data_IF_832326095810
#
_entry.id   IF_832326095810
#
_cell.length_a   1.000
_cell.length_b   1.000
_cell.length_c   1.000
_cell.angle_alpha   90.00
_cell.angle_beta   90.00
_cell.angle_gamma   90.00
#
_symmetry.space_group_name_H-M   'P 1'
#
loop_
_entity.id
_entity.type
_entity.pdbx_description
1 polymer ?
#
# COMPACT_ATOMS: atom_id res chain seq x y z
N UNK A 1 20.03 -7.20 4.35
CA UNK A 1 20.42 -5.85 4.73
C UNK A 1 19.33 -4.79 5.31
N UNK A 2 20.05 -4.12 6.34
CA UNK A 2 18.91 -3.24 7.07
C UNK A 2 19.18 -2.09 6.84
N UNK A 3 17.73 -1.49 5.70
CA UNK A 3 17.73 -0.30 5.85
C UNK A 3 17.00 0.87 7.02
N UNK A 4 17.93 1.84 7.48
CA UNK A 4 17.35 2.61 9.09
C UNK A 4 17.27 3.87 7.86
N UNK A 5 16.06 4.04 8.04
CA UNK A 5 15.64 5.56 7.30
C UNK A 5 15.24 6.19 8.26
N UNK A 6 15.65 7.38 8.82
CA UNK A 6 15.62 8.07 9.98
C UNK A 6 15.54 9.54 9.65
N UNK A 7 14.42 9.89 9.25
CA UNK A 7 14.37 11.55 9.05
C UNK A 7 13.21 11.72 9.90
N UNK A 8 13.46 12.80 10.87
CA UNK A 8 12.69 13.52 10.99
C UNK A 8 12.18 14.45 9.94
N UNK A 9 10.54 14.70 10.65
CA UNK A 9 9.34 15.88 11.04
C UNK A 9 8.00 15.82 10.21
N UNK A 10 6.71 15.66 11.14
CA UNK A 10 5.80 15.90 10.82
C UNK A 10 5.03 14.67 10.70
N UNK A 11 4.74 13.63 11.39
CA UNK A 11 3.66 12.69 11.68
C UNK A 11 4.07 11.42 11.31
N UNK A 12 5.00 10.98 10.51
CA UNK A 12 5.24 9.52 9.72
C UNK A 12 5.72 9.11 10.80
N UNK A 13 5.01 8.27 11.13
CA UNK A 13 5.64 6.88 12.13
C UNK A 13 6.33 6.24 11.50
N UNK A 14 7.39 5.55 11.82
CA UNK A 14 8.43 4.69 11.36
C UNK A 14 7.86 3.50 10.82
N UNK A 15 8.33 3.19 9.26
CA UNK A 15 8.16 1.73 8.58
C UNK A 15 9.28 1.26 8.90
N UNK A 16 9.27 0.57 9.97
CA UNK A 16 10.06 -0.96 9.77
C UNK A 16 9.77 -2.09 9.01
N UNK A 17 10.30 -2.69 8.15
CA UNK A 17 10.48 -4.05 7.61
C UNK A 17 10.83 -5.22 8.29
N UNK A 18 10.05 -6.20 8.47
CA UNK A 18 10.44 -7.51 9.26
C UNK A 18 10.92 -8.37 7.96
N UNK A 19 11.90 -9.35 8.06
CA UNK A 19 12.32 -10.47 7.35
C UNK A 19 11.91 -11.55 7.99
N UNK A 20 11.51 -12.50 7.12
CA UNK A 20 10.85 -13.64 7.34
C UNK A 20 11.91 -14.76 7.07
N UNK A 21 12.58 -15.87 7.98
CA UNK A 21 13.49 -16.51 7.96
C UNK A 21 13.04 -17.38 6.82
N UNK A 22 14.23 -17.89 5.80
CA UNK A 22 13.87 -18.54 4.75
C UNK A 22 13.71 -20.33 5.34
N UNK A 23 13.06 -20.99 4.59
CA UNK A 23 13.21 -22.44 4.69
C UNK A 23 14.64 -22.91 4.14
N UNK A 24 15.02 -24.39 4.34
CA UNK A 24 16.28 -23.99 4.17
C UNK A 24 16.81 -24.37 2.61
N UNK A 25 15.98 -24.30 1.54
CA UNK A 25 15.96 -24.74 0.56
C UNK A 25 15.96 -23.12 -0.64
N UNK A 26 14.71 -22.27 0.48
CA UNK A 26 14.40 -21.01 -0.57
C UNK A 26 15.22 -19.92 -0.35
N UNK A 27 16.28 -19.44 -1.47
CA UNK A 27 17.45 -18.31 -1.11
C UNK A 27 16.49 -16.90 -0.87
N UNK A 28 14.68 -16.77 -1.35
CA UNK A 28 14.74 -15.32 -1.11
C UNK A 28 13.42 -15.78 0.04
N UNK A 29 13.63 -14.38 1.16
CA UNK A 29 13.14 -13.95 1.95
C UNK A 29 11.88 -13.59 1.52
N UNK A 30 10.64 -13.57 1.71
CA UNK A 30 9.48 -12.12 1.41
C UNK A 30 9.45 -11.30 2.55
N UNK A 31 9.18 -9.93 2.30
CA UNK A 31 9.54 -9.33 3.16
C UNK A 31 8.11 -8.61 3.48
N UNK A 32 7.69 -8.09 4.77
CA UNK A 32 6.30 -7.17 4.93
C UNK A 32 6.91 -6.20 5.79
N UNK A 33 6.10 -5.34 6.05
CA UNK A 33 6.21 -4.19 7.03
C UNK A 33 5.84 -4.81 9.01
N UNK A 34 6.62 -4.48 9.17
CA UNK A 34 7.24 -4.79 10.93
C UNK A 34 5.76 -4.19 11.49
N UNK A 35 5.25 -2.72 11.73
CA UNK A 35 3.99 -2.20 12.63
C UNK A 35 3.25 -1.92 11.33
N UNK A 36 2.07 -1.65 11.69
CA UNK A 36 1.24 -0.40 10.98
C UNK A 36 1.64 0.87 10.66
N UNK A 37 1.84 1.36 9.51
CA UNK A 37 2.07 2.66 9.28
C UNK A 37 0.68 3.30 8.75
N UNK A 38 0.58 5.07 8.89
CA UNK A 38 -0.61 6.07 8.44
C UNK A 38 0.23 6.52 7.24
N UNK A 39 -0.72 7.01 6.46
CA UNK A 39 -0.29 7.84 5.80
C UNK A 39 -1.77 8.73 5.41
N UNK A 40 -2.07 10.24 5.86
CA UNK A 40 -3.11 11.18 5.78
C UNK A 40 -2.68 12.30 4.98
N UNK A 41 -3.81 12.24 3.44
CA UNK A 41 -3.48 13.23 2.59
C UNK A 41 -4.99 13.78 2.04
N UNK A 42 -5.25 13.99 0.83
CA UNK A 42 -6.51 14.39 0.15
C UNK A 42 -5.80 13.61 -1.19
N UNK A 43 -7.18 13.29 -1.64
CA UNK A 43 -7.28 12.82 -3.35
C UNK A 43 -6.67 13.81 -4.53
N UNK A 44 -6.41 13.60 -5.00
CA UNK A 44 -5.88 14.66 -6.45
C UNK A 44 -7.50 14.87 -7.10
N UNK A 45 -8.38 14.11 -7.70
CA UNK A 45 -9.08 14.43 -8.32
C UNK A 45 -10.48 14.42 -7.35
N UNK A 46 -10.69 14.03 -6.28
CA UNK A 46 -11.77 14.16 -5.46
C UNK A 46 -11.57 15.72 -4.77
N UNK A 47 -10.16 15.90 -3.93
CA UNK A 47 -9.89 16.86 -3.00
C UNK A 47 -10.13 16.30 -1.68
N UNK A 48 -10.64 15.12 -1.67
CA UNK A 48 -11.39 14.42 -0.69
C UNK A 48 -10.38 13.98 0.89
N UNK A 49 -10.38 14.28 2.05
CA UNK A 49 -9.51 13.73 3.00
C UNK A 49 -9.39 12.52 2.84
N UNK A 50 -8.53 11.77 2.72
CA UNK A 50 -8.06 9.96 2.76
C UNK A 50 -7.22 9.71 3.84
N UNK A 51 -7.34 8.55 4.60
CA UNK A 51 -6.65 7.94 5.28
C UNK A 51 -6.30 6.80 4.69
N UNK A 52 -5.02 6.51 4.69
CA UNK A 52 -4.55 4.67 4.23
C UNK A 52 -3.78 4.19 5.26
N UNK A 53 -4.08 3.18 5.90
CA UNK A 53 -3.16 2.49 6.62
C UNK A 53 -2.60 0.64 5.77
N UNK A 54 -0.81 1.04 5.88
CA UNK A 54 -0.17 -0.11 5.65
C UNK A 54 -0.13 -0.72 6.41
N UNK A 55 -0.58 -2.10 6.41
CA UNK A 55 -0.31 -3.18 7.71
C UNK A 55 0.64 -4.41 7.04
N UNK A 56 0.93 -5.00 7.85
CA UNK A 56 2.11 -6.39 7.61
C UNK A 56 0.91 -7.44 7.30
N UNK A 57 1.25 -7.98 6.31
CA UNK A 57 0.49 -9.03 5.52
C UNK A 57 1.96 -10.51 5.83
N UNK A 58 1.17 -11.56 5.74
CA UNK A 58 1.35 -13.15 5.91
C UNK A 58 2.92 -13.41 4.77
N UNK A 59 3.52 -14.08 4.41
CA UNK A 59 4.16 -14.25 3.15
C UNK A 59 3.05 -15.15 2.25
N UNK A 60 3.55 -14.86 1.17
CA UNK A 60 2.50 -15.18 -0.04
C UNK A 60 1.03 -14.58 -0.50
N UNK A 61 1.12 -13.65 0.86
CA UNK A 61 -0.31 -12.64 0.53
C UNK A 61 -0.36 -11.55 -0.42
N UNK A 62 1.11 -11.03 -1.21
CA UNK A 62 0.97 -10.16 -1.73
C UNK A 62 0.76 -8.97 -1.77
N UNK A 63 0.75 -7.61 -2.37
CA UNK A 63 -0.13 -6.56 -1.90
C UNK A 63 -1.61 -6.66 -2.09
N UNK A 64 -2.63 -6.17 -1.14
CA UNK A 64 -3.99 -6.33 -1.49
C UNK A 64 -4.31 -4.91 -0.54
N UNK A 65 -5.24 -3.91 -1.43
CA UNK A 65 -5.89 -3.41 -1.38
C UNK A 65 -7.42 -3.27 -0.55
N UNK A 66 -7.42 -2.46 0.89
CA UNK A 66 -8.82 -2.57 1.57
C UNK A 66 -9.66 -1.58 1.33
N UNK A 67 -10.64 -1.45 1.17
CA UNK A 67 -11.85 -0.51 1.48
C UNK A 67 -12.58 -0.75 2.82
N UNK A 68 -11.53 -0.12 3.64
CA UNK A 68 -12.29 -0.04 5.05
C UNK A 68 -13.34 0.85 5.30
N UNK A 69 -14.23 1.35 4.55
CA UNK A 69 -15.57 2.17 4.64
C UNK A 69 -16.84 1.32 4.04
N UNK A 70 -16.13 0.26 3.23
CA UNK A 70 -17.51 -0.62 2.54
C UNK A 70 -17.79 -1.88 3.74
N UNK A 71 -18.91 -1.74 4.12
CA UNK A 71 -18.87 -3.02 4.92
C UNK A 71 -20.03 -4.66 3.93
N UNK A 72 -19.58 -5.89 3.67
CA UNK A 72 -18.19 -6.21 4.47
C UNK A 72 -16.97 -5.42 3.99
N UNK A 73 -15.98 -5.27 4.09
CA UNK A 73 -14.64 -5.12 3.46
C UNK A 73 -14.57 -5.79 2.36
N UNK A 74 -14.50 -4.44 1.32
CA UNK A 74 -14.07 -5.19 -0.09
C UNK A 74 -11.96 -5.17 -0.36
N UNK A 75 -11.67 -6.66 -0.51
CA UNK A 75 -10.22 -6.91 -0.64
C UNK A 75 -9.78 -6.75 -1.67
N UNK A 76 -8.82 -6.28 -2.80
CA UNK A 76 -9.01 -5.93 -3.96
C UNK A 76 -7.00 -6.40 -4.47
N UNK A 77 -6.80 -7.42 -4.92
CA UNK A 77 -5.67 -7.96 -4.96
C UNK A 77 -5.10 -6.76 -5.91
N UNK A 78 -3.62 -6.32 -5.77
CA UNK A 78 -2.77 -5.75 -6.49
C UNK A 78 -2.01 -6.51 -7.78
N UNK A 79 -3.00 -7.18 -8.86
CA UNK A 79 -2.74 -8.02 -9.64
C UNK A 79 -3.54 -7.26 -11.14
N UNK A 80 -2.46 -7.57 -12.46
CA UNK A 80 -3.34 -7.60 -13.82
C UNK A 80 -4.81 -7.68 -13.58
N UNK A 81 -5.58 -9.01 -13.68
CA UNK A 81 -6.35 -9.31 -13.43
C UNK A 81 -8.15 -8.51 -12.74
N UNK A 82 -7.43 -7.53 -11.66
CA UNK A 82 -8.68 -6.38 -10.95
C UNK A 82 -7.62 -5.31 -11.71
N UNK A 83 -6.90 -5.02 -12.83
CA UNK A 83 -7.05 -3.39 -12.83
C UNK A 83 -7.88 -2.88 -14.28
N UNK A 84 -8.36 -2.34 -13.89
CA UNK A 84 -9.25 -1.17 -14.69
C UNK A 84 -8.81 -0.23 -15.77
N UNK A 85 -9.12 -0.29 -16.86
CA UNK A 85 -8.73 1.01 -17.90
C UNK A 85 -9.47 2.36 -17.11
N UNK A 86 -8.33 3.37 -16.56
CA UNK A 86 -8.79 4.60 -16.30
C UNK A 86 -8.03 5.30 -17.01
N UNK A 87 -8.52 6.55 -17.28
CA UNK A 87 -7.33 7.99 -17.74
C UNK A 87 -6.34 8.92 -16.78
N UNK A 88 -5.29 8.83 -16.73
CA UNK A 88 -4.31 9.38 -15.95
C UNK A 88 -3.82 8.34 -14.95
N UNK A 89 -4.48 7.56 -14.32
CA UNK A 89 -4.24 6.97 -13.19
C UNK A 89 -4.53 5.40 -13.10
N UNK A 90 -3.48 5.08 -12.44
CA UNK A 90 -3.87 2.91 -12.19
C UNK A 90 -4.72 2.87 -11.13
N UNK A 91 -6.01 2.21 -11.51
CA UNK A 91 -6.90 1.72 -10.69
C UNK A 91 -7.33 0.05 -10.65
N UNK A 92 -7.73 -0.34 -9.66
CA UNK A 92 -7.87 -1.93 -9.06
C UNK A 92 -9.55 -1.72 -9.00
N UNK A 93 -10.29 -2.83 -9.19
CA UNK A 93 -11.71 -2.88 -8.84
C UNK A 93 -12.15 -4.34 -8.60
N UNK A 94 -12.71 -4.69 -7.62
CA UNK A 94 -13.29 -5.92 -7.78
C UNK A 94 -14.89 -5.66 -7.08
N UNK A 95 -15.72 -6.14 -7.53
CA UNK A 95 -17.23 -5.75 -7.46
C UNK A 95 -17.61 -4.86 -7.71
N UNK A 96 -17.23 -4.05 -8.59
CA UNK A 96 -18.50 -2.25 -8.33
C UNK A 96 -17.48 -1.68 -7.49
N UNK A 97 -16.74 -1.83 -6.79
CA UNK A 97 -15.67 -1.14 -5.58
C UNK A 97 -14.16 -1.09 -6.30
N UNK A 98 -14.13 0.59 -6.42
CA UNK A 98 -12.52 0.76 -6.61
C UNK A 98 -11.61 0.72 -5.64
N UNK A 99 -10.28 1.03 -5.97
CA UNK A 99 -9.23 1.97 -5.63
C UNK A 99 -8.40 2.67 -6.94
N UNK A 100 -8.16 3.62 -6.62
CA UNK A 100 -7.97 4.65 -7.97
C UNK A 100 -6.12 5.08 -7.35
N UNK A 101 -5.44 5.69 -8.38
CA UNK A 101 -4.05 6.30 -7.66
C UNK A 101 -2.81 5.15 -7.39
N UNK A 102 -3.47 4.31 -7.39
CA UNK A 102 -2.69 3.46 -6.43
C UNK A 102 -0.76 3.41 -7.24
N UNK A 103 -0.47 3.78 -7.94
CA UNK A 103 0.88 3.86 -8.45
C UNK A 103 1.93 4.30 -7.88
N UNK A 104 1.56 5.14 -6.53
CA UNK A 104 2.52 6.08 -5.79
C UNK A 104 2.95 5.14 -4.78
N UNK A 105 2.00 4.78 -3.89
CA UNK A 105 2.12 3.67 -3.32
C UNK A 105 3.08 2.33 -3.69
N UNK A 106 1.94 1.84 -4.97
CA UNK A 106 2.89 0.53 -5.31
C UNK A 106 4.40 0.95 -5.60
N UNK A 107 4.61 1.62 -5.77
CA UNK A 107 6.10 2.46 -6.38
C UNK A 107 6.83 2.28 -4.89
N UNK A 108 6.41 2.75 -3.87
CA UNK A 108 7.16 3.42 -2.23
C UNK A 108 7.48 1.54 -2.45
N UNK A 109 5.98 0.53 -1.84
CA UNK A 109 6.24 -0.43 -1.93
C UNK A 109 7.42 -1.34 -2.47
N UNK A 110 7.32 -1.36 -3.79
CA UNK A 110 7.97 -1.57 -4.62
C UNK A 110 9.70 -1.27 -4.26
N UNK A 111 9.69 -0.09 -4.20
CA UNK A 111 11.51 0.72 -3.94
C UNK A 111 11.79 0.47 -2.62
N UNK A 112 10.88 -0.36 -1.30
CA UNK A 112 11.35 -0.36 0.01
C UNK A 112 11.49 -1.97 -0.06
N UNK A 113 11.26 -2.84 -1.51
CA UNK A 113 10.90 -4.07 -1.60
C UNK A 113 10.18 -5.02 -0.73
N UNK A 114 8.79 -4.71 -0.34
CA UNK A 114 7.81 -5.06 0.06
C UNK A 114 7.14 -5.98 -0.51
N UNK A 115 7.14 -7.56 -0.23
CA UNK A 115 6.41 -8.25 -0.90
C UNK A 115 4.70 -8.31 -0.47
N UNK A 116 4.38 -8.39 1.03
CA UNK A 116 3.50 -8.54 1.32
C UNK A 116 3.10 -6.97 2.55
N UNK A 117 1.59 -6.66 1.63
CA UNK A 117 1.48 -5.78 3.03
C UNK A 117 -0.37 -5.46 2.10
N UNK A 118 -0.98 -5.22 3.50
CA UNK A 118 -2.24 -4.70 3.22
C UNK A 118 -2.34 -3.24 2.81
N UNK A 119 -3.39 -2.91 2.06
CA UNK A 119 -3.47 -1.61 1.90
C UNK A 119 -4.66 -0.98 2.52
N UNK A 120 -5.03 -0.55 3.81
CA UNK A 120 -6.51 -0.23 4.01
C UNK A 120 -6.48 1.27 3.88
N UNK A 121 -7.39 1.39 3.07
CA UNK A 121 -7.91 2.89 2.88
C UNK A 121 -9.42 3.04 2.98
N UNK A 122 -10.09 4.60 3.53
CA UNK A 122 -11.22 4.82 3.78
C UNK A 122 -11.67 5.37 2.50
N UNK A 123 -11.46 5.85 1.36
CA UNK A 123 -12.09 6.43 0.29
C UNK A 123 -12.05 5.60 -1.04
N UNK A 124 -11.93 5.85 -1.93
CA UNK A 124 -12.11 5.76 -3.54
C UNK A 124 -10.65 5.87 -3.57
N UNK A 125 -9.89 7.09 -3.72
CA UNK A 125 -8.40 7.45 -4.59
C UNK A 125 -7.71 7.79 -2.97
N UNK A 126 -6.40 7.15 -3.42
CA UNK A 126 -5.43 7.41 -3.07
C UNK A 126 -4.71 8.72 -2.87
N UNK A 127 -3.93 9.11 -1.83
CA UNK A 127 -3.74 10.10 -1.23
C UNK A 127 -2.86 10.97 -2.23
N UNK A 128 -2.55 12.17 -3.14
CA UNK A 128 -1.72 12.27 -4.10
C UNK A 128 -0.45 12.82 -3.37
N UNK A 129 -0.49 13.61 -1.96
CA UNK A 129 1.01 13.77 -1.24
C UNK A 129 1.49 15.00 -2.30
N UNK A 130 2.78 15.30 -2.73
CA UNK A 130 3.62 15.78 -3.55
C UNK A 130 3.54 15.39 -5.32
N UNK A 131 2.76 14.18 -5.35
CA UNK A 131 2.91 13.58 -6.63
C UNK A 131 4.40 12.58 -6.59
N UNK A 132 4.61 12.37 -5.39
CA UNK A 132 5.87 11.34 -5.53
C UNK A 132 6.00 10.06 -4.63
N UNK A 133 6.35 8.80 -4.69
CA UNK A 133 6.30 8.17 -3.71
C UNK A 133 6.28 8.61 -2.38
N UNK A 134 7.05 9.63 -1.90
CA UNK A 134 7.64 10.04 -0.80
C UNK A 134 7.22 9.99 0.24
N UNK A 135 5.16 10.15 0.12
CA UNK A 135 4.30 10.22 1.14
C UNK A 135 4.25 8.68 1.46
N UNK A 136 4.62 7.92 1.18
CA UNK A 136 4.52 6.09 1.41
C UNK A 136 5.75 5.63 1.78
#
# INVERSE_FOLDING_TARGET
MIYDIARRDRGIKKIHTATFSPKPNDMTCQTTLRCIAEVHGRGYFSGEAVTVELRPASANTGLIFVRSDCHPHVRIPARLDYRVDDLRRTTVARNGIRVEMIEHVMAALAGMQIDNCEVWIDRTEMPAGDGSARAF
#
